data_IF_962724757526
#
_entry.id   IF_962724757526
#
_cell.length_a   1.000
_cell.length_b   1.000
_cell.length_c   1.000
_cell.angle_alpha   90.00
_cell.angle_beta   90.00
_cell.angle_gamma   90.00
#
_symmetry.space_group_name_H-M   'P 1'
#
loop_
_entity.id
_entity.type
_entity.pdbx_description
1 polymer ?
#
# COMPACT_ATOMS: atom_id res chain seq x y z
N UNK A 1 10.50 33.37 -24.20
CA UNK A 1 10.50 32.70 -24.04
C UNK A 1 10.56 32.23 -24.31
N UNK A 2 10.25 31.94 -23.97
CA UNK A 2 10.66 31.78 -23.76
C UNK A 2 10.73 31.00 -23.46
N UNK A 3 10.71 30.87 -22.99
CA UNK A 3 10.39 29.91 -22.37
C UNK A 3 10.56 29.23 -22.51
N UNK A 4 10.30 29.80 -21.92
CA UNK A 4 10.22 28.92 -22.03
C UNK A 4 10.04 27.87 -21.54
N UNK A 5 9.50 28.83 -21.50
CA UNK A 5 9.64 27.81 -21.44
C UNK A 5 10.09 27.22 -20.85
N UNK A 6 9.79 27.28 -21.00
CA UNK A 6 10.38 26.58 -20.69
C UNK A 6 10.17 26.07 -19.55
N UNK A 7 9.79 26.55 -19.88
CA UNK A 7 9.75 25.40 -19.17
C UNK A 7 9.94 24.65 -19.19
N UNK A 8 9.59 24.72 -18.93
CA UNK A 8 9.62 23.60 -18.75
C UNK A 8 9.86 22.61 -17.98
N UNK A 9 9.65 22.97 -17.56
CA UNK A 9 9.73 22.18 -17.53
C UNK A 9 10.04 21.44 -16.71
N UNK A 10 9.72 21.20 -16.80
CA UNK A 10 9.87 20.30 -16.50
C UNK A 10 10.18 19.75 -15.47
N UNK A 11 10.16 19.99 -15.23
CA UNK A 11 10.29 18.67 -15.30
C UNK A 11 11.07 18.58 -14.16
N UNK A 12 10.97 18.75 -13.95
CA UNK A 12 11.50 18.37 -13.51
C UNK A 12 11.31 17.37 -12.89
N UNK A 13 10.88 17.78 -12.44
CA UNK A 13 10.04 16.72 -11.93
C UNK A 13 10.84 15.83 -12.01
N UNK A 14 10.43 15.46 -12.30
CA UNK A 14 10.71 14.07 -12.50
C UNK A 14 11.57 14.00 -11.28
N UNK A 15 11.90 13.84 -11.70
CA UNK A 15 13.40 13.15 -10.75
C UNK A 15 12.96 12.79 -9.70
N UNK A 16 13.06 13.93 -9.05
CA UNK A 16 13.04 14.13 -7.78
C UNK A 16 11.62 14.00 -7.43
N UNK A 17 11.01 12.68 -6.96
CA UNK A 17 9.75 12.59 -6.95
C UNK A 17 9.24 13.44 -5.43
N UNK A 18 8.32 14.15 -5.21
CA UNK A 18 8.13 14.62 -3.87
C UNK A 18 7.62 13.67 -3.03
N UNK A 19 8.35 13.51 -1.92
CA UNK A 19 8.01 12.60 -0.66
C UNK A 19 6.04 12.39 -0.41
N UNK A 20 5.85 11.07 -0.55
CA UNK A 20 4.52 11.01 -0.39
C UNK A 20 4.15 11.05 1.05
N UNK A 21 2.69 11.45 1.41
CA UNK A 21 2.30 11.79 2.66
C UNK A 21 2.02 10.30 2.94
N UNK A 22 2.35 9.44 4.17
CA UNK A 22 1.90 8.06 4.31
C UNK A 22 0.17 7.88 4.40
N UNK A 23 -0.06 7.20 4.48
CA UNK A 23 -1.36 6.36 4.03
C UNK A 23 -2.50 7.73 3.43
N UNK A 24 -1.95 7.70 2.72
CA UNK A 24 -2.31 8.51 1.34
C UNK A 24 -2.78 7.88 0.20
N UNK A 25 -3.91 8.29 -0.68
CA UNK A 25 -4.24 8.03 -2.25
C UNK A 25 -2.80 8.13 -2.77
N UNK A 26 -2.39 9.26 -2.74
CA UNK A 26 -0.93 8.89 -3.36
C UNK A 26 -0.02 8.28 -2.79
N UNK A 27 0.24 7.94 -1.69
CA UNK A 27 1.64 6.57 -1.28
C UNK A 27 1.02 5.29 -1.36
N UNK A 28 -0.56 4.99 -1.86
CA UNK A 28 -0.90 3.73 -2.04
C UNK A 28 -0.60 3.68 -3.52
N UNK A 29 -0.77 4.81 -4.55
CA UNK A 29 -1.05 4.84 -5.85
C UNK A 29 0.84 4.43 -6.23
N UNK A 30 1.81 5.05 -5.63
CA UNK A 30 3.25 5.14 -5.42
C UNK A 30 3.14 3.39 -5.26
N UNK A 31 2.89 2.93 -4.32
CA UNK A 31 3.15 1.71 -3.80
C UNK A 31 2.62 0.20 -5.05
N UNK A 32 1.20 0.68 -5.54
CA UNK A 32 0.99 -0.07 -6.41
C UNK A 32 1.78 -0.14 -7.73
N UNK A 33 2.33 0.55 -8.11
CA UNK A 33 3.25 1.51 -9.88
C UNK A 33 4.23 0.69 -9.31
N UNK A 34 5.07 0.74 -8.13
CA UNK A 34 6.21 0.12 -7.96
C UNK A 34 6.12 -1.72 -7.89
N UNK A 35 4.75 -2.14 -7.39
CA UNK A 35 4.89 -3.76 -7.44
C UNK A 35 4.31 -3.86 -8.88
N UNK A 36 3.50 -2.76 -9.32
CA UNK A 36 3.14 -3.28 -10.72
C UNK A 36 4.75 -3.27 -11.86
N UNK A 37 5.28 -2.63 -11.25
CA UNK A 37 6.95 -2.45 -11.99
C UNK A 37 8.05 -3.47 -11.48
N UNK A 38 7.91 -4.26 -10.01
CA UNK A 38 8.86 -5.11 -9.43
C UNK A 38 8.90 -6.50 -10.07
N UNK A 39 9.67 -7.31 -10.49
CA UNK A 39 10.05 -8.46 -11.16
C UNK A 39 9.55 -9.21 -10.18
N UNK A 40 9.91 -9.20 -8.85
CA UNK A 40 9.70 -10.78 -7.62
C UNK A 40 8.38 -10.54 -7.41
N UNK A 41 7.70 -9.29 -7.25
CA UNK A 41 6.29 -9.02 -7.22
C UNK A 41 4.90 -9.74 -8.26
N UNK A 42 5.80 -9.62 -9.37
CA UNK A 42 5.26 -10.33 -10.49
C UNK A 42 5.60 -11.85 -10.57
N UNK A 43 6.28 -12.28 -10.06
CA UNK A 43 6.46 -13.90 -10.05
C UNK A 43 5.19 -13.94 -9.50
N UNK A 44 5.28 -14.04 -7.86
CA UNK A 44 4.60 -14.00 -6.39
C UNK A 44 3.43 -13.78 -7.02
N UNK A 45 2.64 -13.00 -7.17
CA UNK A 45 1.32 -13.11 -7.63
C UNK A 45 0.79 -12.90 -9.21
N UNK A 46 1.91 -13.42 -10.11
CA UNK A 46 0.75 -13.55 -11.31
C UNK A 46 -0.50 -14.09 -11.42
N UNK A 47 -0.57 -15.00 -10.15
CA UNK A 47 -2.23 -15.91 -10.40
C UNK A 47 -3.11 -15.52 -9.70
N UNK A 48 -2.91 -14.19 -8.44
CA UNK A 48 -3.68 -13.49 -7.51
C UNK A 48 -4.48 -12.70 -7.56
N UNK A 49 -5.87 -13.05 -7.56
CA UNK A 49 -6.86 -11.94 -7.38
C UNK A 49 -7.49 -12.05 -6.03
N UNK A 50 -7.44 -10.22 -5.84
CA UNK A 50 -8.40 -10.38 -4.49
C UNK A 50 -8.30 -8.86 -3.96
N UNK A 51 -8.99 -8.94 -3.29
CA UNK A 51 -9.00 -7.31 -2.81
C UNK A 51 -9.06 -7.08 -1.27
N UNK A 52 -8.19 -6.14 -0.74
CA UNK A 52 -8.22 -5.96 0.19
C UNK A 52 -8.40 -4.13 0.74
N UNK A 53 -8.71 -4.16 1.82
CA UNK A 53 -8.85 -2.89 2.49
C UNK A 53 -8.36 -2.96 3.47
N UNK A 54 -7.54 -1.35 3.69
CA UNK A 54 -6.87 -1.15 4.70
C UNK A 54 -7.19 0.25 5.56
N UNK A 55 -7.41 0.02 6.48
CA UNK A 55 -8.45 1.35 7.46
C UNK A 55 -7.66 1.69 8.62
N UNK A 56 -7.70 3.04 8.54
CA UNK A 56 -6.58 3.58 10.12
C UNK A 56 -8.14 4.22 10.79
N UNK A 57 -8.52 3.76 11.84
CA UNK A 57 -9.58 3.92 12.27
C UNK A 57 -9.20 5.63 12.98
N UNK A 58 -8.33 5.91 13.38
CA UNK A 58 -8.42 7.05 14.11
C UNK A 58 -8.08 7.91 13.38
N UNK A 59 -8.12 8.15 11.71
CA UNK A 59 -7.76 9.18 11.06
C UNK A 59 -9.46 8.58 10.50
N UNK A 60 -10.32 7.96 10.13
CA UNK A 60 -11.12 7.44 9.49
C UNK A 60 -11.14 7.87 7.49
N UNK A 61 -9.79 6.60 7.74
CA UNK A 61 -9.39 6.18 5.93
C UNK A 61 -9.08 5.25 5.79
N UNK A 62 -9.73 4.82 4.84
CA UNK A 62 -9.49 3.92 3.93
C UNK A 62 -9.53 3.47 2.54
N UNK A 63 -8.88 2.52 2.18
CA UNK A 63 -8.14 2.11 1.07
C UNK A 63 -8.47 0.82 0.47
N UNK A 64 -8.80 0.66 -0.80
CA UNK A 64 -9.08 -0.26 -1.21
C UNK A 64 -7.51 -0.71 -2.17
N UNK A 65 -6.83 -1.61 -2.09
CA UNK A 65 -5.91 -2.25 -2.74
C UNK A 65 -6.23 -3.51 -3.52
N UNK A 66 -6.54 -3.74 -5.21
CA UNK A 66 -7.20 -4.93 -5.12
C UNK A 66 -5.90 -5.20 -6.28
N UNK A 67 -6.09 -6.53 -6.37
CA UNK A 67 -5.05 -7.36 -7.27
C UNK A 67 -5.66 -8.21 -8.27
N UNK A 68 -5.58 -8.13 -9.25
CA UNK A 68 -5.99 -8.89 -11.01
C UNK A 68 -5.08 -9.42 -11.14
N UNK A 69 -4.80 -10.90 -11.46
CA UNK A 69 -3.41 -11.59 -12.07
C UNK A 69 -2.25 -10.38 -11.29
N UNK A 70 -2.13 -10.14 -10.52
CA UNK A 70 -1.15 -9.61 -10.25
C UNK A 70 -0.61 -7.71 -10.20
N UNK A 71 -1.76 -7.52 -10.98
CA UNK A 71 -2.05 -6.28 -11.33
C UNK A 71 -2.45 -5.95 -10.42
N UNK A 72 -1.66 -4.68 -9.84
CA UNK A 72 -2.21 -3.58 -8.39
C UNK A 72 -2.52 -2.25 -9.01
N UNK A 73 -4.14 -2.02 -8.04
CA UNK A 73 -4.46 -0.85 -8.06
C UNK A 73 -5.04 -0.31 -6.63
N UNK A 74 -4.98 1.02 -6.50
CA UNK A 74 -5.41 1.24 -5.27
C UNK A 74 -6.36 2.82 -5.56
N UNK A 75 -7.11 2.59 -4.27
CA UNK A 75 -8.58 4.16 -4.51
C UNK A 75 -9.15 4.06 -3.12
N UNK A 76 -9.30 4.99 -2.78
CA UNK A 76 -10.03 5.47 -1.40
C UNK A 76 -10.82 5.10 -1.09
N UNK A 77 -11.39 4.60 -0.04
CA UNK A 77 -13.24 3.88 -0.34
C UNK A 77 -13.72 4.04 1.11
N UNK A 78 -15.39 3.90 1.52
CA UNK A 78 -15.85 3.50 2.69
C UNK A 78 -15.52 2.98 3.44
N UNK A 79 -15.16 2.27 4.48
CA UNK A 79 -14.68 1.29 5.19
C UNK A 79 -15.57 0.02 5.08
N UNK A 80 -16.73 0.07 4.50
CA UNK A 80 -17.99 -0.94 4.51
C UNK A 80 -17.85 -2.02 2.92
N UNK A 81 -16.74 -1.23 2.57
CA UNK A 81 -17.07 -1.93 0.73
C UNK A 81 -16.63 -3.28 0.95
N UNK A 82 -17.02 -4.02 0.26
CA UNK A 82 -17.01 -5.52 -0.25
C UNK A 82 -15.37 -5.68 0.15
N UNK A 83 -14.49 -6.89 0.58
CA UNK A 83 -13.50 -7.04 0.16
C UNK A 83 -13.33 -8.73 0.60
N UNK A 84 -12.20 -9.61 0.01
CA UNK A 84 -11.88 -10.74 0.72
C UNK A 84 -11.30 -10.56 2.14
N UNK A 85 -10.24 -9.15 2.34
CA UNK A 85 -9.49 -9.03 3.68
C UNK A 85 -9.64 -7.74 4.13
N UNK A 86 -9.83 -7.41 5.14
CA UNK A 86 -9.57 -6.03 6.27
C UNK A 86 -8.73 -6.12 7.10
N UNK A 87 -7.67 -5.00 6.88
CA UNK A 87 -6.82 -4.86 8.09
C UNK A 87 -7.40 -3.71 8.90
N UNK A 88 -7.08 -3.60 10.26
CA UNK A 88 -7.98 -2.43 10.51
C UNK A 88 -6.63 -1.73 11.95
N UNK A 89 -6.37 -0.76 11.73
CA UNK A 89 -5.42 -0.27 12.95
C UNK A 89 -5.68 1.23 13.12
N UNK A 90 -4.74 1.60 14.43
CA UNK A 90 -4.90 3.27 14.61
C UNK A 90 -3.24 3.75 13.79
N UNK A 91 -3.41 4.66 13.08
CA UNK A 91 -2.15 5.60 12.69
C UNK A 91 -0.99 4.92 13.41
N UNK A 92 -1.05 4.82 14.63
CA UNK A 92 0.46 4.55 15.49
C UNK A 92 1.04 2.72 14.57
N UNK A 93 0.05 2.29 14.77
CA UNK A 93 0.10 0.74 14.24
C UNK A 93 0.68 0.53 12.77
N UNK A 94 0.45 1.12 12.02
CA UNK A 94 0.69 1.42 10.45
C UNK A 94 2.18 2.35 10.59
N UNK A 95 2.31 3.17 11.57
CA UNK A 95 3.13 3.61 11.06
C UNK A 95 4.51 3.35 12.28
N UNK A 96 4.31 2.30 12.43
CA UNK A 96 5.30 1.03 13.03
C UNK A 96 5.57 0.32 11.92
N UNK A 97 4.50 -0.13 11.05
CA UNK A 97 4.75 -1.12 9.85
C UNK A 97 5.68 -0.34 8.74
N UNK A 98 5.34 1.07 8.39
CA UNK A 98 5.69 2.34 7.74
C UNK A 98 7.17 2.08 7.65
N UNK A 99 7.65 2.50 8.91
CA UNK A 99 9.24 2.83 9.32
C UNK A 99 10.12 0.95 9.57
N UNK A 100 9.49 0.45 9.39
CA UNK A 100 9.86 -1.06 9.74
C UNK A 100 10.22 -1.24 11.13
N UNK A 101 9.59 -1.07 11.88
CA UNK A 101 9.25 -0.95 13.54
C UNK A 101 9.24 -2.35 13.86
N UNK A 102 8.04 -2.52 13.50
CA UNK A 102 7.45 -3.94 13.57
C UNK A 102 7.02 -4.38 12.02
N UNK A 103 7.05 -6.04 12.00
CA UNK A 103 6.75 -6.34 10.87
C UNK A 103 4.71 -6.56 11.19
N UNK A 104 4.09 -6.89 10.05
CA UNK A 104 3.12 -6.94 9.47
C UNK A 104 2.34 -8.20 10.32
N UNK A 105 2.91 -9.08 10.69
CA UNK A 105 2.35 -10.80 11.17
C UNK A 105 2.53 -10.08 12.77
N UNK A 106 3.66 -9.58 13.24
CA UNK A 106 3.54 -8.72 14.81
C UNK A 106 2.65 -7.93 15.36
N UNK A 107 1.93 -7.10 14.35
CA UNK A 107 1.11 -6.17 14.62
C UNK A 107 -0.27 -6.85 14.34
N UNK A 108 -0.72 -7.59 13.83
CA UNK A 108 -1.63 -8.32 13.69
C UNK A 108 -1.94 -9.28 14.68
N UNK A 109 -1.02 -10.50 15.36
CA UNK A 109 -1.02 -11.38 16.15
C UNK A 109 -0.81 -10.04 17.70
N UNK A 110 -0.30 -8.96 17.65
CA UNK A 110 -0.21 -8.69 19.37
C UNK A 110 -1.98 -7.76 18.89
N UNK A 111 -2.69 -7.94 18.32
CA UNK A 111 -4.21 -6.86 18.52
C UNK A 111 -3.87 -5.57 17.93
N UNK A 112 -2.97 -5.21 17.53
CA UNK A 112 -2.89 -4.04 17.13
C UNK A 112 -3.18 -3.24 15.49
N UNK A 113 -3.52 -4.39 15.03
CA UNK A 113 -4.17 -4.32 13.73
C UNK A 113 -5.17 -5.28 13.54
N UNK A 114 -6.31 -5.17 13.52
CA UNK A 114 -7.31 -6.03 13.27
C UNK A 114 -7.64 -6.55 12.43
N UNK A 115 -7.33 -8.33 11.64
CA UNK A 115 -8.00 -9.06 10.69
C UNK A 115 -9.06 -9.18 10.64
N UNK A 116 -9.61 -9.13 9.33
CA UNK A 116 -11.08 -9.84 9.38
C UNK A 116 -10.68 -10.52 7.64
N UNK A 117 -11.29 -11.85 7.89
CA UNK A 117 -11.38 -12.37 6.55
C UNK A 117 -11.19 -13.69 6.97
N UNK A 118 -10.97 -14.29 6.01
CA UNK A 118 -10.75 -16.28 5.78
C UNK A 118 -9.01 -16.65 6.38
N UNK A 119 -8.64 -17.00 7.36
CA UNK A 119 -8.08 -17.16 7.97
C UNK A 119 -7.11 -18.45 6.95
N UNK A 120 -7.74 -19.38 6.47
CA UNK A 120 -7.10 -20.29 5.98
C UNK A 120 -6.66 -19.37 4.25
N UNK A 121 -7.23 -18.40 3.92
CA UNK A 121 -7.01 -18.00 2.92
C UNK A 121 -5.91 -16.68 2.41
N UNK A 122 -5.62 -15.83 4.21
CA UNK A 122 -4.16 -15.28 4.01
C UNK A 122 -3.61 -15.94 4.29
N UNK A 123 -3.39 -17.11 4.85
CA UNK A 123 -2.22 -17.98 5.10
C UNK A 123 -1.21 -18.02 3.62
N UNK A 124 -2.29 -18.21 2.82
CA UNK A 124 -1.69 -18.96 1.79
C UNK A 124 -1.12 -17.53 1.26
N UNK A 125 -1.55 -16.48 1.19
CA UNK A 125 -0.77 -15.11 0.57
C UNK A 125 0.05 -14.30 1.68
N UNK A 126 0.58 -15.09 2.70
CA UNK A 126 1.35 -14.21 3.10
C UNK A 126 2.81 -13.76 2.46
N UNK A 127 3.38 -14.74 2.03
CA UNK A 127 4.34 -14.25 0.73
C UNK A 127 3.71 -13.15 0.30
N UNK A 128 2.97 -12.96 -0.37
CA UNK A 128 2.91 -11.98 -1.25
C UNK A 128 2.56 -10.40 -0.44
N UNK A 129 1.85 -10.70 0.83
CA UNK A 129 1.67 -9.30 1.46
C UNK A 129 3.07 -9.10 2.29
N UNK A 130 4.15 -9.64 2.61
CA UNK A 130 5.01 -9.65 2.75
C UNK A 130 6.17 -8.67 1.87
N UNK A 131 6.16 -8.59 0.48
CA UNK A 131 6.41 -8.44 -0.51
C UNK A 131 5.90 -6.78 -0.66
N UNK A 132 4.52 -6.83 -0.44
CA UNK A 132 3.63 -5.71 -0.49
C UNK A 132 4.41 -4.72 0.58
N UNK A 133 4.39 -5.22 1.89
CA UNK A 133 5.01 -4.23 3.17
C UNK A 133 6.67 -4.18 2.48
N UNK A 134 7.65 -4.66 2.46
CA UNK A 134 9.01 -4.36 1.78
C UNK A 134 8.59 -3.64 0.10
N UNK A 135 7.84 -3.32 -0.39
CA UNK A 135 8.14 -2.44 -1.46
C UNK A 135 7.43 -1.34 -0.79
N UNK A 136 6.62 -1.27 0.35
CA UNK A 136 5.63 0.27 0.45
C UNK A 136 7.02 1.05 1.47
N UNK A 137 7.72 0.04 2.23
CA UNK A 137 8.61 0.69 3.19
C UNK A 137 9.53 1.22 2.44
N UNK A 138 9.74 0.97 0.93
CA UNK A 138 11.10 1.64 0.29
C UNK A 138 10.16 3.06 -0.62
N UNK A 139 9.27 3.64 -0.15
CA UNK A 139 8.32 4.37 -0.77
C UNK A 139 8.77 5.50 0.35
N UNK A 140 9.46 6.99 -0.44
CA UNK A 140 9.54 8.16 0.52
C UNK A 140 8.39 8.30 0.57
N UNK A 141 8.78 8.52 1.86
CA UNK A 141 7.20 9.22 2.85
C UNK A 141 6.85 10.00 4.17
N UNK A 142 6.29 10.79 4.45
CA UNK A 142 6.46 11.41 5.69
C UNK A 142 5.17 11.34 6.14
N UNK A 143 5.22 11.08 7.78
CA UNK A 143 4.39 10.48 8.49
C UNK A 143 3.70 11.93 9.40
#
# INVERSE_FOLDING_TARGET
MSQSLILSRPVPQTKARPVARYFTQEFFEEVAHRLNSDPEWSKKAASVTAKVVLTCLDRSRSFLITVVNGKVASSEVPPDVPADFKFEGNYDAWTQLGKGEKDFQSLVMGGKIRFRGSMPKIMGLMGVLSRITVVARDVPKDF
#
